data_IF_682775426057
#
_entry.id   IF_682775426057
#
_cell.length_a   1.000
_cell.length_b   1.000
_cell.length_c   1.000
_cell.angle_alpha   90.00
_cell.angle_beta   90.00
_cell.angle_gamma   90.00
#
_symmetry.space_group_name_H-M   'P 1'
#
loop_
_entity.id
_entity.type
_entity.pdbx_description
1 polymer ?
#
# COMPACT_ATOMS: atom_id res chain seq x y z
N UNK A 1 0.41 -8.93 7.75
CA UNK A 1 1.59 -8.37 8.42
C UNK A 1 1.27 -7.45 9.49
N UNK A 2 1.42 -8.09 10.81
CA UNK A 2 0.78 -7.66 12.01
C UNK A 2 0.15 -5.57 11.84
N UNK A 3 1.45 -5.24 11.46
CA UNK A 3 1.63 -3.36 11.38
C UNK A 3 0.37 -3.02 10.40
N UNK A 4 0.40 -3.52 8.44
CA UNK A 4 -0.64 -3.65 7.85
C UNK A 4 -2.09 -4.03 8.80
N UNK A 5 -2.27 -5.06 9.22
CA UNK A 5 -3.55 -5.61 10.05
C UNK A 5 -3.90 -4.60 10.67
N UNK A 6 -2.92 -3.76 11.32
CA UNK A 6 -3.78 -2.57 12.86
C UNK A 6 -4.10 -1.82 12.10
N UNK A 7 -3.26 -1.19 10.46
CA UNK A 7 -3.46 0.12 10.18
C UNK A 7 -4.53 -0.05 9.43
N UNK A 8 -4.80 -1.67 8.74
CA UNK A 8 -6.17 -1.24 8.38
C UNK A 8 -7.76 -1.40 8.89
N UNK A 9 -7.48 -1.30 10.08
CA UNK A 9 -8.65 -1.80 11.19
C UNK A 9 -8.76 -0.07 11.86
N UNK A 10 -7.45 0.75 11.71
CA UNK A 10 -7.53 2.34 12.09
C UNK A 10 -7.84 3.33 11.42
N UNK A 11 -8.10 2.81 9.77
CA UNK A 11 -8.35 4.03 8.62
C UNK A 11 -9.45 3.08 7.65
N UNK A 12 -10.30 2.05 8.22
CA UNK A 12 -10.94 1.47 7.73
C UNK A 12 -12.22 2.44 6.67
N UNK A 13 -12.52 3.30 7.37
CA UNK A 13 -13.39 4.47 6.82
C UNK A 13 -12.43 5.63 5.64
N UNK A 14 -11.38 5.52 5.77
CA UNK A 14 -10.75 5.86 5.24
C UNK A 14 -9.70 5.54 3.70
N UNK A 15 -9.25 4.25 3.95
CA UNK A 15 -8.33 3.94 3.31
C UNK A 15 -8.67 2.06 2.89
N UNK A 16 -9.03 1.38 1.74
CA UNK A 16 -9.20 0.59 1.03
C UNK A 16 -7.58 -0.28 1.21
N UNK A 17 -7.23 -1.40 2.26
CA UNK A 17 -6.62 -2.15 2.62
C UNK A 17 -6.65 -3.52 1.54
N UNK A 18 -5.85 -3.92 0.67
CA UNK A 18 -5.46 -5.05 -0.15
C UNK A 18 -4.12 -5.46 -0.33
N UNK A 19 -4.44 -7.25 -0.04
CA UNK A 19 -3.12 -7.63 -0.08
C UNK A 19 -3.24 -8.76 -0.98
N UNK A 20 -2.27 -8.95 -1.83
CA UNK A 20 -2.16 -10.29 -2.67
C UNK A 20 -1.29 -10.82 -2.86
N UNK A 21 -0.88 -12.09 -3.34
CA UNK A 21 0.42 -12.54 -3.35
C UNK A 21 1.03 -12.69 -4.85
N UNK A 22 2.49 -11.98 -4.95
CA UNK A 22 2.90 -11.63 -6.33
C UNK A 22 3.34 -12.94 -7.11
N UNK A 23 3.33 -13.89 -6.11
CA UNK A 23 3.97 -15.12 -6.85
C UNK A 23 2.49 -15.77 -7.47
N UNK A 24 1.50 -15.96 -6.72
CA UNK A 24 -0.04 -16.42 -7.32
C UNK A 24 -0.31 -15.63 -8.48
N UNK A 25 -0.25 -14.34 -8.23
CA UNK A 25 -1.23 -13.24 -9.27
C UNK A 25 0.31 -12.51 -9.54
N UNK A 26 0.93 -13.21 -10.37
CA UNK A 26 1.88 -13.09 -11.48
C UNK A 26 1.77 -11.83 -12.61
N UNK A 27 0.44 -12.00 -13.43
CA UNK A 27 0.26 -10.86 -14.42
C UNK A 27 0.01 -9.30 -13.73
N UNK A 28 -0.91 -9.53 -12.72
CA UNK A 28 -0.91 -8.24 -11.80
C UNK A 28 0.20 -7.59 -11.39
N UNK A 29 0.82 -8.74 -10.92
CA UNK A 29 2.22 -8.01 -10.37
C UNK A 29 2.77 -7.75 -11.04
N UNK A 30 3.23 -8.51 -12.16
CA UNK A 30 3.84 -7.68 -13.78
C UNK A 30 3.19 -6.47 -14.55
N UNK A 31 1.76 -6.35 -14.37
CA UNK A 31 1.52 -5.20 -14.63
C UNK A 31 1.54 -3.93 -13.69
N UNK A 32 1.83 -4.20 -12.64
CA UNK A 32 2.04 -3.21 -11.53
C UNK A 32 3.33 -3.32 -11.52
N UNK A 33 4.20 -3.88 -11.92
CA UNK A 33 5.75 -3.63 -11.66
C UNK A 33 6.19 -3.79 -10.81
N UNK A 34 5.77 -4.98 -10.20
CA UNK A 34 6.27 -5.87 -8.47
C UNK A 34 7.66 -6.46 -9.04
N UNK A 35 8.74 -6.42 -8.91
CA UNK A 35 9.92 -7.12 -9.20
C UNK A 35 10.33 -7.51 -7.55
N UNK A 36 9.80 -7.40 -6.38
CA UNK A 36 10.61 -7.49 -5.36
C UNK A 36 9.73 -7.47 -4.19
N UNK A 37 9.75 -8.48 -3.16
CA UNK A 37 8.51 -8.30 -1.70
C UNK A 37 9.20 -8.11 -0.72
N UNK A 38 8.38 -7.50 -0.10
CA UNK A 38 7.28 -6.78 0.20
C UNK A 38 7.41 -5.44 -0.62
N UNK A 39 6.55 -4.90 -1.90
CA UNK A 39 6.38 -4.01 -2.28
C UNK A 39 5.15 -3.42 -1.86
N UNK A 40 4.59 -1.74 -1.20
CA UNK A 40 3.81 -1.55 -1.32
C UNK A 40 3.00 -0.13 -2.36
N UNK A 41 2.21 -0.62 -2.47
CA UNK A 41 1.24 0.27 -3.56
C UNK A 41 0.08 1.21 -2.86
N UNK A 42 0.59 2.12 -3.32
CA UNK A 42 -0.47 3.17 -2.63
C UNK A 42 -1.19 3.80 -4.18
N UNK A 43 -2.49 4.09 -3.99
CA UNK A 43 -3.43 4.40 -5.52
C UNK A 43 -4.34 4.95 -5.33
N UNK A 44 -4.09 6.92 -5.19
CA UNK A 44 -5.40 7.84 -4.90
C UNK A 44 -6.36 8.00 -5.95
N UNK A 45 -7.10 8.77 -5.74
CA UNK A 45 -8.54 8.84 -6.52
C UNK A 45 -7.95 9.37 -8.22
N UNK A 46 -7.67 9.94 -8.17
CA UNK A 46 -6.88 10.50 -9.53
C UNK A 46 -5.66 9.19 -10.24
N UNK A 47 -5.75 7.75 -9.64
CA UNK A 47 -5.45 6.88 -10.19
C UNK A 47 -3.27 6.82 -10.19
N UNK A 48 -3.21 8.31 -9.83
CA UNK A 48 -1.40 8.62 -9.50
C UNK A 48 -1.09 7.28 -8.45
N UNK A 49 -0.27 6.52 -8.82
CA UNK A 49 0.38 5.13 -8.31
C UNK A 49 1.92 6.00 -7.57
N UNK A 50 1.92 5.43 -6.27
CA UNK A 50 2.93 5.92 -5.48
C UNK A 50 3.58 4.16 -4.50
N UNK A 51 4.79 3.92 -4.96
CA UNK A 51 5.34 2.49 -4.59
C UNK A 51 6.50 2.96 -3.52
N UNK A 52 6.44 2.07 -2.59
CA UNK A 52 7.67 2.44 -1.15
C UNK A 52 7.81 0.77 -1.63
N UNK A 53 9.14 0.63 -1.59
CA UNK A 53 9.73 -0.27 -1.92
C UNK A 53 10.45 -1.11 -0.57
N UNK A 54 10.64 -1.83 0.32
CA UNK A 54 11.64 -2.26 1.37
C UNK A 54 10.95 -2.42 2.89
N UNK A 55 11.45 -2.01 3.57
CA UNK A 55 10.93 -2.50 5.32
C UNK A 55 10.15 -1.03 5.33
N UNK A 56 9.20 -0.58 5.44
CA UNK A 56 8.50 0.49 5.98
C UNK A 56 8.03 0.01 7.53
N UNK A 57 8.72 1.23 8.30
CA UNK A 57 8.16 1.28 9.64
C UNK A 57 6.88 1.49 10.10
N UNK A 58 5.73 1.11 10.61
CA UNK A 58 4.59 1.65 10.88
C UNK A 58 4.30 3.25 11.06
N UNK A 59 5.36 4.07 11.90
CA UNK A 59 5.47 5.69 11.80
C UNK A 59 5.53 5.81 10.62
N UNK A 60 6.59 5.99 9.49
CA UNK A 60 6.57 6.13 8.16
C UNK A 60 5.33 5.76 7.28
N UNK A 61 4.65 4.39 7.42
CA UNK A 61 3.41 4.23 6.46
C UNK A 61 2.31 5.01 7.05
N UNK A 62 2.28 5.55 8.54
CA UNK A 62 0.96 6.30 8.97
C UNK A 62 1.15 7.38 8.18
N UNK A 63 2.09 8.34 8.14
CA UNK A 63 2.61 9.56 8.07
C UNK A 63 2.33 9.55 6.49
N UNK A 64 3.11 8.69 5.56
CA UNK A 64 2.53 8.19 4.26
C UNK A 64 0.73 8.70 4.10
N UNK A 65 0.29 7.46 4.77
CA UNK A 65 -1.15 7.22 5.16
C UNK A 65 -2.05 8.74 4.97
N UNK A 66 -1.63 9.72 5.79
CA UNK A 66 -1.84 10.98 5.91
C UNK A 66 -1.81 11.83 4.95
N UNK A 67 -0.46 11.76 4.69
CA UNK A 67 -0.09 13.06 3.30
C UNK A 67 -1.27 12.21 2.16
N UNK A 68 -1.36 10.74 1.87
CA UNK A 68 -2.22 10.91 0.50
C UNK A 68 -3.64 11.26 0.97
N UNK A 69 -4.12 11.23 2.28
CA UNK A 69 -5.58 11.63 3.00
C UNK A 69 -5.66 13.27 2.86
N UNK A 70 -4.58 14.00 2.91
CA UNK A 70 -4.51 15.77 2.47
C UNK A 70 -4.76 16.38 1.55
N UNK A 71 -4.14 15.42 0.86
CA UNK A 71 -4.44 15.97 -1.02
C UNK A 71 -6.40 15.36 -1.20
N UNK A 72 -6.90 16.53 -1.16
CA UNK A 72 -7.91 16.84 -0.95
C UNK A 72 -8.64 17.78 -2.11
#
# INVERSE_FOLDING_TARGET
MPILDKLSREYESDVVFLKTKANENVVLAKELGVVSVPTLIFINKDKEIERSRGLVTEHSLRQKIEELLKYK
#
